data_IF_059285682624
#
_entry.id   IF_059285682624
#
_cell.length_a   1.000
_cell.length_b   1.000
_cell.length_c   1.000
_cell.angle_alpha   90.00
_cell.angle_beta   90.00
_cell.angle_gamma   90.00
#
_symmetry.space_group_name_H-M   'P 1'
#
loop_
_entity.id
_entity.type
_entity.pdbx_description
1 polymer ?
#
# COMPACT_ATOMS: atom_id res chain seq x y z
N UNK A 1 -18.89 -7.40 16.06
CA UNK A 1 -20.02 -8.82 15.34
C UNK A 1 -20.69 -7.82 14.49
N UNK A 2 -21.40 -8.44 13.69
CA UNK A 2 -22.93 -8.01 12.90
C UNK A 2 -23.73 -7.60 13.88
N UNK A 3 -23.87 -6.03 12.70
CA UNK A 3 -24.20 -4.64 13.52
C UNK A 3 -23.94 -3.57 14.14
N UNK A 4 -22.22 -3.70 14.45
CA UNK A 4 -21.02 -3.04 15.52
C UNK A 4 -21.20 -1.79 14.35
N UNK A 5 -20.64 -0.88 15.03
CA UNK A 5 -20.29 0.49 14.53
C UNK A 5 -18.46 0.21 14.36
N UNK A 6 -17.53 0.66 14.20
CA UNK A 6 -16.17 0.87 14.22
C UNK A 6 -15.86 1.92 14.07
N UNK A 7 -15.55 2.54 14.94
CA UNK A 7 -14.83 4.23 15.03
C UNK A 7 -13.06 4.06 14.36
N UNK A 8 -13.29 4.58 13.26
CA UNK A 8 -11.34 4.66 12.72
C UNK A 8 -11.30 6.58 13.39
N UNK A 9 -9.88 5.89 13.67
CA UNK A 9 -9.35 7.72 14.13
C UNK A 9 -8.29 7.82 13.83
N UNK A 10 -8.13 9.01 13.24
CA UNK A 10 -6.61 9.64 11.82
C UNK A 10 -6.02 10.00 13.32
N UNK A 11 -4.94 9.66 13.94
CA UNK A 11 -3.80 9.64 15.04
C UNK A 11 -2.97 10.92 13.51
N UNK A 12 -2.91 12.18 14.26
CA UNK A 12 -2.30 13.29 14.03
C UNK A 12 -0.44 12.47 14.00
N UNK A 13 0.10 12.03 12.67
CA UNK A 13 1.97 12.00 12.82
C UNK A 13 2.09 13.28 13.12
N UNK A 14 3.29 13.40 13.12
CA UNK A 14 3.63 14.77 13.77
C UNK A 14 4.33 15.42 11.85
N UNK A 15 4.70 14.87 11.18
CA UNK A 15 5.50 15.17 9.63
C UNK A 15 4.64 14.96 8.48
N UNK A 16 3.02 14.41 8.71
CA UNK A 16 2.34 14.62 7.77
C UNK A 16 0.99 15.13 7.91
N UNK A 17 1.06 16.80 7.54
CA UNK A 17 -0.39 17.42 7.42
C UNK A 17 -0.95 17.19 6.23
N UNK A 18 -1.10 15.90 5.44
CA UNK A 18 -1.53 15.19 4.71
C UNK A 18 -3.13 14.76 4.94
N UNK A 19 -4.14 14.84 4.10
CA UNK A 19 -5.45 14.14 4.32
C UNK A 19 -5.19 12.66 3.94
N UNK A 20 -6.37 11.84 4.35
CA UNK A 20 -6.47 10.83 4.21
C UNK A 20 -7.30 10.02 3.96
N UNK A 21 -7.36 9.41 2.73
CA UNK A 21 -8.80 8.77 2.36
C UNK A 21 -9.31 7.46 2.66
N UNK A 22 -10.10 6.56 4.01
CA UNK A 22 -10.43 5.75 3.95
C UNK A 22 -11.28 4.99 3.07
N UNK A 23 -10.85 3.74 2.88
CA UNK A 23 -11.83 3.25 1.94
C UNK A 23 -12.19 1.71 2.41
N UNK A 24 -13.54 1.34 2.48
CA UNK A 24 -13.47 -0.11 3.08
C UNK A 24 -13.87 -1.18 2.40
N UNK A 25 -13.57 -1.84 1.18
CA UNK A 25 -14.23 -2.59 0.18
C UNK A 25 -14.97 -3.45 0.88
N UNK A 26 -16.18 -3.88 -0.02
CA UNK A 26 -17.47 -4.44 0.69
C UNK A 26 -18.19 -3.09 0.98
N UNK A 27 -17.96 -2.32 1.68
CA UNK A 27 -19.25 -0.92 2.08
C UNK A 27 -18.82 -0.41 0.87
N UNK A 28 -20.10 0.54 0.39
CA UNK A 28 -19.94 1.19 -0.52
C UNK A 28 -19.45 2.98 0.33
N UNK A 29 -19.12 2.61 1.15
CA UNK A 29 -18.68 3.98 1.80
C UNK A 29 -16.90 4.04 1.87
N UNK A 30 -16.52 5.79 1.29
CA UNK A 30 -15.14 6.07 1.61
C UNK A 30 -15.28 7.60 2.01
N UNK A 31 -14.66 8.25 2.59
CA UNK A 31 -14.66 9.35 3.06
C UNK A 31 -13.38 9.95 3.56
N UNK A 32 -13.05 11.14 2.87
CA UNK A 32 -11.91 12.09 3.18
C UNK A 32 -11.81 12.69 4.47
N UNK A 33 -10.43 12.42 5.40
CA UNK A 33 -10.68 12.77 6.55
C UNK A 33 -9.37 13.81 6.60
N UNK A 34 -9.43 14.52 7.57
CA UNK A 34 -8.34 15.64 8.01
C UNK A 34 -7.50 14.53 8.82
N UNK A 35 -6.66 15.45 9.04
CA UNK A 35 -5.90 14.75 10.55
C UNK A 35 -6.83 15.19 11.57
N UNK A 36 -6.36 14.13 13.02
CA UNK A 36 -8.02 14.34 14.14
C UNK A 36 -9.35 14.00 13.58
N UNK A 37 -9.62 13.32 12.24
CA UNK A 37 -11.16 13.27 12.19
C UNK A 37 -11.12 11.83 12.52
N UNK A 38 -12.70 11.42 12.32
CA UNK A 38 -13.09 10.53 13.04
C UNK A 38 -14.37 9.72 11.79
N UNK A 39 -13.83 8.89 11.76
CA UNK A 39 -14.76 8.22 10.34
C UNK A 39 -15.66 7.14 11.53
N UNK A 40 -16.67 6.62 10.93
CA UNK A 40 -17.57 5.54 11.73
C UNK A 40 -17.90 4.68 10.45
N UNK A 41 -17.89 3.70 10.35
CA UNK A 41 -18.45 2.72 9.39
C UNK A 41 -19.44 1.47 10.30
N UNK A 42 -20.79 0.96 9.70
CA UNK A 42 -21.50 -0.10 10.21
C UNK A 42 -21.64 -0.98 9.97
N UNK A 43 -21.19 -2.39 10.02
CA UNK A 43 -21.04 -3.55 9.40
C UNK A 43 -22.38 -4.21 9.56
N UNK A 44 -23.43 -4.11 8.40
CA UNK A 44 -24.50 -4.74 8.49
C UNK A 44 -24.61 -6.27 8.15
N UNK A 45 -23.36 -6.93 7.55
CA UNK A 45 -23.22 -8.07 6.95
C UNK A 45 -21.80 -8.55 7.67
N UNK A 46 -22.20 -10.04 7.82
CA UNK A 46 -20.72 -11.16 8.10
C UNK A 46 -19.65 -10.96 7.34
N UNK A 47 -18.86 -11.05 7.36
CA UNK A 47 -17.50 -10.97 6.34
C UNK A 47 -16.32 -10.88 6.51
N UNK A 48 -14.80 -11.14 5.94
CA UNK A 48 -14.02 -9.81 5.82
C UNK A 48 -13.68 -8.62 5.13
N UNK A 49 -13.84 -7.50 5.72
CA UNK A 49 -13.72 -6.34 4.82
C UNK A 49 -12.26 -5.47 4.70
N UNK A 50 -11.63 -5.58 3.72
CA UNK A 50 -10.38 -4.88 3.56
C UNK A 50 -10.22 -3.39 3.55
N UNK A 51 -9.43 -2.80 4.45
CA UNK A 51 -9.79 -1.29 4.68
C UNK A 51 -8.19 -1.56 4.09
N UNK A 52 -8.34 0.09 3.16
CA UNK A 52 -6.64 0.91 2.46
C UNK A 52 -7.32 2.62 2.67
N UNK A 53 -5.98 2.72 2.75
CA UNK A 53 -5.69 3.93 2.35
C UNK A 53 -5.98 4.22 1.03
N UNK A 54 -6.28 5.30 0.32
CA UNK A 54 -5.88 5.40 -1.28
C UNK A 54 -4.98 6.24 -1.66
N UNK A 55 -4.46 7.07 -0.48
CA UNK A 55 -3.45 7.99 -0.56
C UNK A 55 -2.21 7.23 -0.44
N UNK A 56 -2.16 6.65 0.55
CA UNK A 56 -0.60 5.53 1.29
C UNK A 56 -1.03 4.40 1.17
N UNK A 57 -0.78 3.78 -0.16
CA UNK A 57 -0.99 2.16 -0.79
C UNK A 57 -0.44 1.10 0.15
N UNK A 58 0.30 1.78 1.35
CA UNK A 58 1.11 0.76 2.27
C UNK A 58 0.41 0.48 3.47
N UNK A 59 -0.75 1.83 3.71
CA UNK A 59 -1.78 1.52 5.16
C UNK A 59 -2.67 1.05 4.79
N UNK A 60 -2.62 -0.93 4.78
CA UNK A 60 -3.95 -1.91 4.52
C UNK A 60 -4.29 -2.22 5.98
N UNK A 61 -5.29 -2.67 5.99
CA UNK A 61 -6.01 -3.66 7.26
C UNK A 61 -6.87 -4.08 6.91
N UNK A 62 -7.65 -5.43 7.57
CA UNK A 62 -8.87 -5.84 7.48
C UNK A 62 -9.38 -6.17 8.74
N UNK A 63 -10.91 -5.80 8.42
CA UNK A 63 -12.02 -6.26 9.94
C UNK A 63 -12.68 -7.19 9.44
N UNK A 64 -12.81 -8.79 10.31
CA UNK A 64 -13.25 -9.91 10.31
C UNK A 64 -14.45 -9.64 11.19
N UNK A 65 -15.91 -9.83 10.64
CA UNK A 65 -17.20 -9.64 11.08
C UNK A 65 -18.05 -10.94 11.56
N UNK A 66 -17.94 -11.18 12.50
CA UNK A 66 -18.79 -12.92 12.67
C UNK A 66 -20.59 -12.48 13.45
N UNK A 67 -20.61 -13.51 12.97
CA UNK A 67 -22.27 -13.84 13.66
C UNK A 67 -21.81 -13.36 14.90
N UNK A 68 -22.41 -12.77 15.68
CA UNK A 68 -22.95 -13.27 17.10
C UNK A 68 -22.86 -14.68 17.66
N UNK A 69 -22.15 -15.56 18.28
CA UNK A 69 -22.83 -16.96 18.58
C UNK A 69 -23.94 -16.38 19.53
N UNK A 70 -25.05 -17.06 19.71
CA UNK A 70 -25.99 -16.90 20.34
C UNK A 70 -25.31 -17.20 21.65
N UNK A 71 -25.55 -16.06 22.65
CA UNK A 71 -24.57 -16.44 23.94
C UNK A 71 -25.98 -17.74 24.65
N UNK A 72 -25.52 -18.82 24.70
CA UNK A 72 -25.81 -20.35 25.16
C UNK A 72 -26.09 -19.74 26.79
N UNK A 73 -27.47 -19.31 26.92
CA UNK A 73 -27.77 -19.30 28.37
C UNK A 73 -27.45 -20.16 29.17
N UNK A 74 -26.13 -20.43 29.91
CA UNK A 74 -25.18 -21.88 30.41
C UNK A 74 -26.49 -22.49 31.58
N UNK A 75 -27.67 -22.19 31.82
CA UNK A 75 -28.72 -22.83 32.43
C UNK A 75 -29.50 -23.64 31.58
N UNK A 76 -29.47 -23.77 30.35
CA UNK A 76 -30.09 -25.19 29.75
C UNK A 76 -29.08 -25.86 29.50
N UNK A 77 -28.13 -26.37 30.17
CA UNK A 77 -27.92 -28.27 30.46
C UNK A 77 -28.45 -28.88 30.36
N UNK A 78 -29.48 -29.56 29.70
CA UNK A 78 -29.82 -30.68 29.58
C UNK A 78 -29.79 -31.79 30.51
N UNK A 79 -30.43 -31.65 31.76
CA UNK A 79 -30.44 -32.78 32.85
C UNK A 79 -30.53 -33.96 31.97
N UNK A 80 -28.98 -34.36 31.47
CA UNK A 80 -28.95 -35.81 30.86
C UNK A 80 -29.11 -36.68 32.47
N UNK A 81 -30.58 -37.32 31.98
CA UNK A 81 -30.99 -38.69 33.52
C UNK A 81 -30.00 -39.30 33.01
N UNK A 82 -28.84 -39.45 34.40
CA UNK A 82 -27.88 -40.32 34.59
C UNK A 82 -28.49 -42.07 34.03
N UNK A 83 -28.72 -42.27 33.10
CA UNK A 83 -29.17 -43.71 32.79
C UNK A 83 -27.58 -44.77 33.04
N UNK A 84 -27.89 -45.07 34.32
CA UNK A 84 -27.12 -46.04 34.58
C UNK A 84 -27.32 -47.70 33.64
N UNK A 85 -26.71 -47.33 32.90
CA UNK A 85 -26.91 -48.71 32.17
C UNK A 85 -25.69 -49.76 32.26
N UNK A 86 -25.35 -50.06 33.20
CA UNK A 86 -24.44 -51.27 33.38
C UNK A 86 -24.28 -51.96 31.85
N UNK A 87 -23.65 -52.14 31.05
CA UNK A 87 -23.08 -52.99 29.71
C UNK A 87 -22.18 -53.33 29.96
N UNK A 88 -21.83 -55.06 30.55
CA UNK A 88 -21.35 -55.81 30.54
C UNK A 88 -21.04 -56.77 29.01
N UNK A 89 -20.32 -56.34 28.35
CA UNK A 89 -19.34 -57.27 27.21
C UNK A 89 -20.56 -58.03 26.39
N UNK A 90 -20.27 -57.67 25.05
CA UNK A 90 -19.99 -59.38 24.51
C UNK A 90 -19.72 -58.31 22.80
N UNK A 91 -18.31 -59.27 22.79
CA UNK A 91 -17.76 -59.14 21.42
C UNK A 91 -18.59 -59.84 20.43
N UNK A 92 -19.29 -58.69 18.99
CA UNK A 92 -19.11 -59.83 17.87
C UNK A 92 -18.57 -59.12 16.56
N UNK A 93 -17.78 -59.47 15.86
CA UNK A 93 -17.10 -59.58 14.45
C UNK A 93 -18.55 -59.30 13.64
N UNK A 94 -18.86 -58.65 12.48
CA UNK A 94 -19.78 -58.65 11.57
C UNK A 94 -19.23 -57.40 10.69
N UNK A 95 -18.87 -58.12 9.71
CA UNK A 95 -19.28 -57.49 8.31
C UNK A 95 -20.29 -57.23 7.58
N UNK A 96 -20.41 -55.77 7.11
CA UNK A 96 -21.61 -55.39 6.29
C UNK A 96 -20.94 -54.25 5.06
N UNK A 97 -20.57 -55.08 4.44
CA UNK A 97 -20.17 -54.03 3.28
C UNK A 97 -21.73 -53.84 2.40
N UNK A 98 -22.25 -52.68 2.40
CA UNK A 98 -23.44 -52.48 2.12
C UNK A 98 -23.09 -50.76 0.98
N UNK A 99 -22.79 -51.05 -0.50
CA UNK A 99 -22.82 -50.44 -1.51
C UNK A 99 -23.78 -49.25 -1.24
N UNK A 100 -23.69 -48.16 -1.63
CA UNK A 100 -24.33 -46.56 -1.31
C UNK A 100 -23.45 -45.84 -2.01
N UNK A 101 -23.55 -46.68 -3.40
CA UNK A 101 -22.96 -45.30 -4.64
C UNK A 101 -23.86 -44.52 -4.80
N UNK A 102 -24.39 -43.13 -3.57
CA UNK A 102 -25.20 -42.07 -4.45
C UNK A 102 -24.32 -41.24 -4.71
N UNK A 103 -24.52 -40.58 -6.28
CA UNK A 103 -24.19 -39.89 -7.15
C UNK A 103 -24.14 -38.38 -6.57
N UNK A 104 -23.55 -37.99 -5.97
CA UNK A 104 -23.25 -36.81 -5.55
C UNK A 104 -22.82 -35.86 -6.58
N UNK A 105 -23.83 -35.47 -7.16
CA UNK A 105 -23.86 -34.37 -7.98
C UNK A 105 -22.88 -33.32 -6.90
N UNK A 106 -21.60 -33.21 -6.76
CA UNK A 106 -20.73 -32.23 -6.17
C UNK A 106 -21.99 -30.90 -6.29
N UNK A 107 -21.72 -30.21 -5.24
CA UNK A 107 -22.12 -28.57 -4.98
C UNK A 107 -21.79 -27.88 -6.02
N UNK A 108 -20.26 -28.15 -6.40
CA UNK A 108 -19.16 -27.55 -6.51
C UNK A 108 -19.93 -27.53 -8.88
N UNK A 109 -20.61 -28.62 -8.89
CA UNK A 109 -21.21 -28.68 -10.43
C UNK A 109 -22.41 -27.96 -10.63
N UNK A 110 -23.04 -27.86 -9.22
CA UNK A 110 -24.17 -26.41 -9.61
C UNK A 110 -24.10 -25.08 -9.46
N UNK A 111 -22.68 -25.11 -8.60
CA UNK A 111 -22.38 -23.94 -8.95
C UNK A 111 -21.43 -23.25 -9.79
N UNK A 112 -21.47 -23.84 -10.13
CA UNK A 112 -20.18 -24.22 -12.21
C UNK A 112 -21.34 -23.38 -12.84
N UNK A 113 -22.35 -24.03 -13.13
CA UNK A 113 -23.29 -24.17 -13.96
C UNK A 113 -24.36 -22.42 -14.00
N UNK A 114 -24.44 -22.44 -12.30
CA UNK A 114 -25.19 -21.20 -12.57
C UNK A 114 -24.26 -20.20 -12.72
N UNK A 115 -23.08 -20.01 -12.50
CA UNK A 115 -22.35 -18.56 -12.81
C UNK A 115 -22.01 -18.99 -14.59
N UNK A 116 -21.91 -20.05 -15.18
CA UNK A 116 -21.68 -19.84 -16.39
C UNK A 116 -22.70 -18.83 -17.53
N UNK A 117 -24.32 -19.58 -16.76
CA UNK A 117 -25.70 -18.66 -16.96
C UNK A 117 -25.48 -17.27 -17.12
N UNK A 118 -24.69 -17.30 -15.63
CA UNK A 118 -24.90 -15.66 -15.32
C UNK A 118 -24.31 -14.79 -16.40
N UNK A 119 -23.02 -15.31 -16.53
CA UNK A 119 -22.09 -14.62 -17.62
C UNK A 119 -22.92 -14.94 -19.04
N UNK A 120 -23.54 -15.79 -19.49
CA UNK A 120 -24.02 -16.11 -20.85
C UNK A 120 -25.09 -15.10 -20.47
N UNK A 121 -25.79 -14.13 -19.82
CA UNK A 121 -26.54 -13.10 -19.30
C UNK A 121 -25.80 -11.93 -19.77
N UNK A 122 -24.84 -11.60 -19.13
CA UNK A 122 -24.53 -10.42 -19.37
C UNK A 122 -23.78 -10.19 -20.69
N UNK A 123 -23.04 -11.01 -20.99
CA UNK A 123 -23.04 -10.83 -22.50
C UNK A 123 -23.38 -10.26 -23.60
N UNK A 124 -25.00 -11.40 -23.38
CA UNK A 124 -25.92 -10.94 -24.15
C UNK A 124 -26.64 -9.79 -24.53
N UNK A 125 -26.34 -9.08 -22.92
CA UNK A 125 -26.98 -7.82 -22.66
C UNK A 125 -25.75 -6.47 -22.57
N UNK A 126 -24.78 -6.92 -23.03
CA UNK A 126 -23.78 -6.00 -23.38
C UNK A 126 -24.18 -5.56 -25.08
N UNK A 127 -24.68 -6.95 -25.59
CA UNK A 127 -24.61 -6.83 -27.03
C UNK A 127 -26.04 -5.59 -27.21
N UNK A 128 -26.72 -5.57 -26.82
CA UNK A 128 -28.01 -4.44 -26.61
C UNK A 128 -27.07 -2.83 -26.53
N UNK A 129 -26.34 -3.02 -25.63
CA UNK A 129 -25.54 -1.63 -26.00
C UNK A 129 -25.02 -0.77 -27.19
N UNK A 130 -26.35 -1.24 -28.43
CA UNK A 130 -26.31 -0.54 -29.46
C UNK A 130 -26.27 0.99 -29.02
N UNK A 131 -25.58 1.76 -29.35
CA UNK A 131 -25.09 2.91 -29.47
C UNK A 131 -26.08 3.98 -28.95
N UNK A 132 -26.15 4.21 -27.66
CA UNK A 132 -26.84 5.27 -27.03
C UNK A 132 -25.71 6.09 -26.79
N UNK A 133 -25.72 7.14 -27.93
CA UNK A 133 -25.01 8.16 -28.07
C UNK A 133 -25.68 8.64 -26.57
N UNK A 134 -24.43 9.11 -25.57
CA UNK A 134 -24.72 9.36 -24.55
C UNK A 134 -25.03 11.12 -24.87
N UNK A 135 -25.64 11.88 -24.12
CA UNK A 135 -26.16 13.14 -24.77
C UNK A 135 -24.58 13.63 -24.58
N UNK A 136 -24.20 14.96 -24.64
CA UNK A 136 -23.18 16.06 -24.67
C UNK A 136 -23.17 15.92 -23.03
N UNK A 137 -24.34 16.26 -22.50
CA UNK A 137 -24.77 16.95 -21.49
C UNK A 137 -24.18 15.90 -20.83
N UNK A 138 -24.58 14.66 -20.85
CA UNK A 138 -24.43 13.24 -19.92
C UNK A 138 -22.74 12.98 -19.78
N UNK A 139 -22.46 13.08 -21.15
CA UNK A 139 -20.72 12.84 -20.77
C UNK A 139 -20.23 14.20 -20.11
N UNK A 140 -20.40 15.26 -20.43
CA UNK A 140 -20.09 16.57 -19.68
C UNK A 140 -20.37 16.49 -17.81
N UNK A 141 -21.84 15.76 -17.73
CA UNK A 141 -21.80 15.60 -16.33
C UNK A 141 -20.72 14.15 -15.66
N UNK A 142 -20.70 13.48 -16.89
CA UNK A 142 -19.84 12.80 -16.13
C UNK A 142 -18.26 13.15 -16.18
N UNK A 143 -17.52 13.53 -16.99
CA UNK A 143 -16.42 14.66 -16.96
C UNK A 143 -16.34 15.65 -15.51
N UNK A 144 -17.47 16.26 -15.47
CA UNK A 144 -17.48 16.72 -14.65
C UNK A 144 -17.18 16.02 -13.06
N UNK A 145 -17.38 14.51 -13.14
CA UNK A 145 -17.66 13.81 -11.73
C UNK A 145 -16.61 13.16 -11.45
N UNK A 146 -15.71 13.06 -12.71
CA UNK A 146 -14.25 12.71 -13.08
C UNK A 146 -13.21 12.96 -12.59
N UNK A 147 -13.33 14.90 -12.87
CA UNK A 147 -12.36 15.85 -13.01
C UNK A 147 -11.37 16.05 -11.23
N UNK A 148 -12.41 15.86 -10.64
CA UNK A 148 -11.35 16.24 -9.49
C UNK A 148 -10.51 14.96 -9.19
N UNK A 149 -11.23 13.35 -9.36
CA UNK A 149 -10.35 12.85 -9.21
C UNK A 149 -9.47 12.16 -9.78
N UNK A 150 -9.38 12.35 -11.63
CA UNK A 150 -8.39 12.69 -11.80
C UNK A 150 -7.26 13.69 -11.47
N UNK A 151 -7.60 14.55 -11.14
CA UNK A 151 -6.98 15.77 -11.00
C UNK A 151 -6.11 15.29 -9.42
N UNK A 152 -6.43 15.00 -8.51
CA UNK A 152 -6.23 14.11 -7.50
C UNK A 152 -4.97 13.02 -7.36
N UNK A 153 -5.28 12.55 -8.68
CA UNK A 153 -4.22 11.43 -9.35
C UNK A 153 -3.00 12.12 -9.95
N UNK A 154 -3.11 12.74 -10.62
CA UNK A 154 -2.18 13.72 -11.53
C UNK A 154 -1.45 14.53 -10.78
N UNK A 155 -2.35 15.16 -9.48
CA UNK A 155 -1.47 16.01 -8.60
C UNK A 155 -0.22 14.75 -7.21
N UNK A 156 -0.97 13.25 -7.36
CA UNK A 156 -0.17 12.46 -6.56
C UNK A 156 0.78 12.20 -7.56
N UNK A 157 0.82 11.86 -8.75
CA UNK A 157 1.61 11.14 -9.29
C UNK A 157 2.71 12.36 -9.45
N UNK A 158 2.65 13.63 -9.70
CA UNK A 158 3.34 14.83 -9.75
C UNK A 158 4.40 14.82 -8.19
N UNK A 159 4.02 14.81 -7.14
CA UNK A 159 4.13 14.67 -6.08
C UNK A 159 5.20 13.51 -6.00
N UNK A 160 5.29 12.38 -6.12
CA UNK A 160 5.95 11.24 -6.29
C UNK A 160 7.44 11.05 -7.25
N UNK A 161 7.24 11.96 -8.37
CA UNK A 161 8.48 11.78 -8.97
C UNK A 161 9.11 13.34 -8.44
N UNK A 162 8.84 14.21 -7.73
CA UNK A 162 9.49 15.13 -6.69
C UNK A 162 10.48 14.07 -5.70
N UNK A 163 9.83 13.18 -5.08
CA UNK A 163 10.55 12.53 -3.89
C UNK A 163 11.60 11.05 -4.56
N UNK A 164 11.12 10.41 -5.75
CA UNK A 164 12.34 9.99 -6.21
C UNK A 164 13.25 10.39 -6.89
N UNK A 165 13.30 11.52 -6.99
CA UNK A 165 14.47 12.23 -7.40
C UNK A 165 15.78 12.61 -5.77
N UNK A 166 14.85 12.33 -5.24
CA UNK A 166 16.07 12.79 -4.01
C UNK A 166 16.39 10.94 -3.69
N UNK A 167 15.93 10.47 -3.99
CA UNK A 167 16.42 8.95 -3.34
C UNK A 167 17.29 8.26 -4.00
N UNK A 168 17.62 8.46 -5.39
CA UNK A 168 18.55 8.59 -6.24
C UNK A 168 19.83 10.05 -6.10
N UNK A 169 20.24 9.13 -4.54
CA UNK A 169 21.49 9.59 -4.27
C UNK A 169 22.39 9.30 -4.76
N UNK A 170 22.74 9.30 -6.17
CA UNK A 170 23.73 9.16 -7.22
C UNK A 170 25.05 9.65 -6.20
N UNK A 171 25.63 9.04 -5.59
CA UNK A 171 26.91 9.45 -5.44
C UNK A 171 27.61 9.23 -6.84
N UNK A 172 27.86 10.59 -7.31
CA UNK A 172 28.51 10.98 -8.65
C UNK A 172 29.41 9.70 -8.45
N UNK A 173 29.58 8.49 -9.07
CA UNK A 173 30.66 7.35 -8.89
C UNK A 173 31.85 7.92 -9.37
N UNK A 174 32.53 8.70 -8.55
CA UNK A 174 33.93 9.81 -8.86
C UNK A 174 34.38 8.91 -9.95
N UNK A 175 34.63 8.91 -11.30
CA UNK A 175 34.85 8.84 -12.17
C UNK A 175 36.58 8.50 -11.94
N UNK A 176 36.89 7.24 -11.80
CA UNK A 176 38.25 7.04 -11.70
C UNK A 176 39.24 7.47 -12.18
N UNK A 177 39.07 7.96 -13.74
CA UNK A 177 39.71 9.11 -14.62
C UNK A 177 40.41 10.35 -14.23
N UNK A 178 39.80 10.50 -13.44
CA UNK A 178 40.36 12.31 -12.31
C UNK A 178 41.26 11.53 -11.73
N UNK A 179 41.08 10.67 -10.76
CA UNK A 179 41.97 10.50 -9.95
C UNK A 179 43.33 9.96 -10.35
N UNK A 180 43.31 8.91 -11.65
CA UNK A 180 44.28 8.88 -12.33
C UNK A 180 45.25 9.73 -12.90
N UNK A 181 44.53 10.49 -13.79
CA UNK A 181 44.81 11.55 -13.95
C UNK A 181 46.05 12.77 -12.81
N UNK A 182 45.45 12.99 -11.53
CA UNK A 182 45.70 13.50 -10.53
C UNK A 182 46.84 13.14 -10.62
N UNK A 183 47.03 11.40 -10.03
CA UNK A 183 48.19 10.74 -9.93
C UNK A 183 49.67 10.26 -10.76
N UNK A 184 49.11 10.32 -11.91
CA UNK A 184 50.07 10.80 -13.11
C UNK A 184 50.53 12.26 -13.11
N UNK A 185 49.83 13.17 -12.73
CA UNK A 185 50.74 14.80 -12.74
C UNK A 185 51.42 14.92 -11.46
N UNK A 186 51.52 13.99 -10.24
CA UNK A 186 51.66 14.08 -9.05
C UNK A 186 52.82 13.31 -9.17
N UNK A 187 53.29 12.27 -9.82
CA UNK A 187 54.17 10.87 -10.32
C UNK A 187 55.56 11.92 -11.27
N UNK A 188 54.79 12.85 -12.11
CA UNK A 188 55.88 14.01 -12.89
C UNK A 188 56.34 14.89 -12.25
N UNK A 189 55.67 15.47 -11.42
CA UNK A 189 56.22 16.24 -10.19
C UNK A 189 57.22 15.91 -9.09
N UNK A 190 57.53 14.94 -8.70
CA UNK A 190 58.42 14.38 -7.89
C UNK A 190 59.17 13.39 -8.75
N UNK A 191 59.24 13.06 -9.77
CA UNK A 191 60.36 12.20 -10.57
C UNK A 191 61.31 13.46 -11.49
N UNK A 192 60.55 14.64 -11.33
CA UNK A 192 62.23 15.56 -11.70
C UNK A 192 62.75 16.23 -10.72
N UNK A 193 62.58 15.93 -9.66
CA UNK A 193 63.62 16.22 -8.55
C UNK A 193 64.74 15.36 -8.29
N UNK A 194 65.10 14.36 -9.14
CA UNK A 194 66.34 13.88 -8.74
C UNK A 194 67.83 14.09 -9.55
N UNK A 195 67.34 15.34 -10.46
CA UNK A 195 68.78 15.27 -11.53
C UNK A 195 68.45 16.79 -11.58
N UNK A 196 69.04 17.08 -10.41
CA UNK A 196 69.58 18.48 -10.83
C UNK A 196 70.13 19.44 -9.23
N UNK A 197 71.33 18.73 -8.47
CA UNK A 197 72.42 19.62 -8.05
C UNK A 197 73.09 20.43 -8.94
N UNK A 198 73.12 21.60 -9.15
CA UNK A 198 74.00 22.72 -8.70
C UNK A 198 73.46 24.18 -9.14
N UNK A 199 73.96 25.25 -8.07
CA UNK A 199 74.27 26.43 -8.10
C UNK A 199 73.58 27.50 -9.19
N UNK A 200 72.92 28.30 -8.58
CA UNK A 200 73.31 29.81 -8.83
C UNK A 200 72.20 30.68 -8.10
N UNK A 201 73.51 31.17 -6.69
CA UNK A 201 72.66 31.68 -5.71
C UNK A 201 72.84 32.95 -6.19
N UNK A 202 71.64 33.69 -6.22
CA UNK A 202 71.09 34.89 -6.82
C UNK A 202 70.28 35.43 -5.96
N UNK A 203 71.55 36.64 -4.95
CA UNK A 203 70.46 37.32 -4.03
C UNK A 203 70.17 38.58 -4.77
N UNK A 204 68.89 38.98 -4.28
CA UNK A 204 68.35 40.34 -5.02
C UNK A 204 67.81 40.50 -3.28
N UNK A 205 67.42 42.03 -2.98
CA UNK A 205 67.55 42.22 -1.59
C UNK A 205 66.30 42.93 -1.73
N UNK A 206 65.67 43.46 -0.24
CA UNK A 206 63.75 43.46 -0.41
C UNK A 206 63.61 45.44 -0.81
N UNK A 207 62.55 45.65 -0.85
CA UNK A 207 61.73 46.91 -1.27
C UNK A 207 60.90 46.58 -0.28
N UNK A 208 60.12 46.42 0.67
CA UNK A 208 59.98 47.76 1.29
C UNK A 208 59.38 49.25 0.88
N UNK A 209 58.16 49.03 1.07
CA UNK A 209 57.36 50.50 0.96
C UNK A 209 55.73 49.79 1.27
N UNK A 210 55.36 50.42 2.41
CA UNK A 210 54.37 51.60 2.64
C UNK A 210 53.24 51.56 1.91
N UNK A 211 52.32 51.96 2.39
CA UNK A 211 51.46 52.02 3.88
C UNK A 211 50.12 52.71 3.17
N UNK A 212 49.17 53.09 4.06
CA UNK A 212 48.20 53.74 3.78
C UNK A 212 46.75 52.83 3.52
N UNK A 213 45.49 52.75 3.81
CA UNK A 213 45.06 53.67 4.96
C UNK A 213 43.70 54.32 4.87
N UNK A 214 42.38 53.91 5.58
CA UNK A 214 41.24 54.66 5.65
C UNK A 214 39.89 53.88 5.40
N UNK A 215 39.14 53.00 6.14
CA UNK A 215 38.29 54.20 7.55
C UNK A 215 37.04 54.70 6.56
N UNK A 216 35.82 54.35 7.45
CA UNK A 216 34.49 55.13 7.00
C UNK A 216 33.67 54.26 6.44
N UNK A 217 32.68 53.64 8.01
CA UNK A 217 31.21 54.09 8.05
C UNK A 217 29.89 54.09 6.18
N UNK A 218 29.16 53.44 6.56
CA UNK A 218 27.87 53.22 7.26
C UNK A 218 27.24 51.99 7.53
#
# INVERSE_FOLDING_TARGET
ERGDTVEFIVNQHDDCGSNYVICVEGIDESSLLTPSAHFKATFSDCGTFTIKCLINYDMKGSITVTIPMPKYKEWERPVIPATNKTVTNSVASATVSRILSKSATSLDVIKEKALLQTMSTVLMSEENLEMKSLSRKDLEATFSNYSPVLFDIISQDLCREDRQAEDLHIVPEETSDEEQERKFLEEQRTSSRSFGAKSLSLKNSPESSKSVGSEVSN
#
